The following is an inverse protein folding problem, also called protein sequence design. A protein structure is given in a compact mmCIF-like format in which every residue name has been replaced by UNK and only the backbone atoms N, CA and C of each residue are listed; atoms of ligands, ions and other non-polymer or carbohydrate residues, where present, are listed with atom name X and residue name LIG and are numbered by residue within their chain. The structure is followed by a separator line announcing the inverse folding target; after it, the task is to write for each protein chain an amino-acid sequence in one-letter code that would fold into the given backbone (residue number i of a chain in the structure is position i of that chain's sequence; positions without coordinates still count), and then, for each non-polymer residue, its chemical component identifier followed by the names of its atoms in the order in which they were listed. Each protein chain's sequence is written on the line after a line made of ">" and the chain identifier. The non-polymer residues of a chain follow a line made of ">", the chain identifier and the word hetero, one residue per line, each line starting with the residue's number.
data_IF_092441827653
#
_entry.id   IF_092441827653
#
_cell.length_a   1.000
_cell.length_b   1.000
_cell.length_c   1.000
_cell.angle_alpha   90.00
_cell.angle_beta   90.00
_cell.angle_gamma   90.00
#
_symmetry.space_group_name_H-M   'P 1'
#
loop_
_entity.id
_entity.type
_entity.pdbx_description
1 polymer ?
#
# COMPACT_ATOMS: atom_id res chain seq x y z
N UNK A 1 -48.04 18.10 -18.89
CA UNK A 1 -47.17 17.94 -17.48
C UNK A 1 -46.08 18.92 -17.88
N UNK A 2 -45.87 19.97 -17.16
CA UNK A 2 -44.37 21.21 -17.69
C UNK A 2 -43.46 20.78 -16.83
N UNK A 3 -42.34 19.88 -17.71
CA UNK A 3 -40.71 19.73 -17.04
C UNK A 3 -40.40 21.02 -16.37
N UNK A 4 -40.18 21.23 -14.87
CA UNK A 4 -39.67 22.04 -13.85
C UNK A 4 -38.27 21.97 -14.47
N UNK A 5 -37.51 23.41 -14.59
CA UNK A 5 -36.27 23.45 -15.41
C UNK A 5 -35.33 23.21 -14.71
N UNK A 6 -35.37 22.33 -13.28
CA UNK A 6 -34.60 22.64 -12.20
C UNK A 6 -34.56 20.52 -11.88
N UNK A 7 -33.33 20.28 -12.03
CA UNK A 7 -33.58 18.49 -11.45
C UNK A 7 -34.11 18.24 -9.73
N UNK A 8 -34.69 17.53 -9.77
CA UNK A 8 -35.18 17.32 -8.28
C UNK A 8 -33.55 16.67 -7.86
N UNK A 9 -32.73 16.09 -8.15
CA UNK A 9 -31.49 16.17 -7.11
C UNK A 9 -30.35 16.47 -8.59
N UNK A 10 -29.56 17.34 -7.60
CA UNK A 10 -28.36 17.79 -8.12
C UNK A 10 -26.57 17.65 -7.36
N UNK A 11 -26.06 17.14 -8.41
CA UNK A 11 -24.97 16.51 -7.88
C UNK A 11 -23.84 17.36 -8.59
N UNK A 12 -22.71 18.04 -7.70
CA UNK A 12 -21.55 18.31 -7.73
C UNK A 12 -20.62 17.90 -6.92
N UNK A 13 -19.91 17.34 -8.30
CA UNK A 13 -18.43 16.46 -7.55
C UNK A 13 -17.19 17.96 -8.03
N UNK A 14 -16.35 17.39 -6.64
CA UNK A 14 -15.74 18.58 -6.37
C UNK A 14 -13.90 17.88 -5.80
N UNK A 15 -12.80 18.38 -5.87
CA UNK A 15 -11.83 17.79 -5.60
C UNK A 15 -11.47 16.50 -4.64
N UNK A 16 -12.29 17.08 -3.37
CA UNK A 16 -12.44 15.37 -1.91
C UNK A 16 -13.70 15.38 -2.16
N UNK A 17 -14.47 16.14 -2.52
CA UNK A 17 -16.14 15.82 -2.22
C UNK A 17 -17.48 16.10 -2.80
N UNK A 18 -18.37 15.35 -2.48
CA UNK A 18 -19.81 15.71 -3.39
C UNK A 18 -20.20 16.21 -2.47
N UNK A 19 -21.29 17.27 -3.41
CA UNK A 19 -22.76 17.79 -2.47
C UNK A 19 -23.67 17.57 -3.67
N UNK A 20 -24.53 16.99 -2.88
CA UNK A 20 -25.98 16.38 -3.30
C UNK A 20 -27.29 17.27 -3.02
N UNK A 21 -27.47 18.21 -3.60
CA UNK A 21 -29.05 18.82 -3.54
C UNK A 21 -30.06 18.55 -3.96
N UNK A 22 -30.83 18.18 -3.31
CA UNK A 22 -32.39 17.44 -3.41
C UNK A 22 -33.34 18.41 -3.04
N UNK A 23 -34.73 18.44 -4.04
CA UNK A 23 -35.82 19.09 -3.73
C UNK A 23 -36.62 18.43 -3.31
N UNK A 24 -37.61 19.16 -1.75
CA UNK A 24 -38.29 18.43 -1.31
C UNK A 24 -39.55 18.16 -1.97
N UNK A 25 -39.81 18.41 -2.88
CA UNK A 25 -41.02 18.29 -3.90
C UNK A 25 -39.99 17.19 -4.81
N UNK A 26 -39.58 15.66 -4.22
CA UNK A 26 -38.87 14.84 -5.28
C UNK A 26 -39.34 14.35 -6.06
N UNK A 27 -40.86 14.22 -5.81
CA UNK A 27 -41.78 13.34 -6.87
C UNK A 27 -42.72 14.56 -7.62
N UNK A 28 -42.52 15.89 -7.47
CA UNK A 28 -43.21 16.77 -7.97
C UNK A 28 -45.03 16.26 -8.04
N UNK A 29 -45.30 16.09 -6.45
CA UNK A 29 -46.55 15.96 -6.38
C UNK A 29 -47.38 16.96 -5.39
N UNK A 30 -46.29 17.76 -5.36
CA UNK A 30 -46.81 19.33 -4.54
C UNK A 30 -46.51 18.47 -2.72
N UNK A 31 -46.36 17.17 -2.46
CA UNK A 31 -46.11 16.92 -0.50
C UNK A 31 -44.67 16.83 -0.37
N UNK A 32 -43.70 17.74 0.18
CA UNK A 32 -42.40 17.83 0.53
C UNK A 32 -42.12 16.52 1.47
N UNK A 33 -41.20 16.06 1.25
CA UNK A 33 -40.66 15.00 1.73
C UNK A 33 -39.91 15.66 3.04
N UNK A 34 -39.91 14.92 4.43
CA UNK A 34 -39.03 15.34 5.43
C UNK A 34 -37.63 15.17 5.31
N UNK A 35 -36.78 16.02 5.51
CA UNK A 35 -35.36 16.08 5.62
C UNK A 35 -34.65 15.05 6.46
N UNK A 36 -35.57 14.09 7.46
CA UNK A 36 -35.22 13.16 8.21
C UNK A 36 -35.28 11.73 7.60
N UNK A 37 -36.37 11.65 6.33
CA UNK A 37 -36.21 10.67 5.46
C UNK A 37 -35.71 10.81 4.53
N UNK A 38 -34.54 11.47 4.48
CA UNK A 38 -33.46 11.34 3.41
C UNK A 38 -32.43 10.97 3.80
N UNK A 39 -31.20 9.73 3.32
CA UNK A 39 -30.28 9.98 3.72
C UNK A 39 -29.58 9.73 2.74
N UNK A 40 -28.26 9.82 2.57
CA UNK A 40 -26.89 9.75 1.77
C UNK A 40 -25.99 8.32 1.84
N UNK A 41 -25.91 7.80 1.26
CA UNK A 41 -25.16 6.42 1.16
C UNK A 41 -25.29 5.29 1.74
N UNK A 42 -24.61 4.03 2.46
CA UNK A 42 -25.01 3.17 2.47
C UNK A 42 -25.17 3.30 4.34
N UNK A 43 -23.68 3.94 4.67
CA UNK A 43 -23.64 4.64 6.26
C UNK A 43 -25.17 5.58 6.42
N UNK A 44 -26.09 6.04 5.61
CA UNK A 44 -27.18 6.53 6.21
C UNK A 44 -26.78 8.07 6.78
N UNK A 45 -25.88 8.56 6.22
CA UNK A 45 -25.47 10.20 6.46
C UNK A 45 -26.68 10.91 6.42
N UNK A 46 -26.88 12.02 7.55
CA UNK A 46 -27.78 13.35 7.55
C UNK A 46 -27.16 14.19 6.95
N UNK A 47 -28.74 15.16 6.03
CA UNK A 47 -28.36 16.46 5.12
C UNK A 47 -27.86 17.00 6.57
N UNK A 48 -26.83 18.55 5.88
CA UNK A 48 -26.03 19.26 6.56
C UNK A 48 -27.75 20.20 7.21
N UNK A 49 -27.61 20.85 8.13
CA UNK A 49 -28.42 21.10 8.96
C UNK A 49 -30.16 21.28 8.21
N UNK A 50 -30.95 20.69 8.79
CA UNK A 50 -32.47 20.62 7.63
C UNK A 50 -33.28 22.20 8.32
N UNK A 51 -33.10 23.05 7.99
CA UNK A 51 -34.10 23.88 7.90
C UNK A 51 -35.54 23.73 7.30
N UNK A 52 -36.40 23.72 8.13
CA UNK A 52 -37.62 23.18 7.85
C UNK A 52 -38.45 23.94 6.79
N UNK A 53 -38.08 25.45 6.37
CA UNK A 53 -38.30 26.25 5.60
C UNK A 53 -37.56 26.44 4.42
N UNK A 54 -36.28 25.72 4.00
CA UNK A 54 -36.10 25.41 2.41
C UNK A 54 -36.94 24.83 1.86
N UNK A 55 -36.95 25.05 0.78
CA UNK A 55 -37.68 24.02 -0.73
C UNK A 55 -36.55 22.57 -0.94
N UNK A 56 -34.98 23.48 -0.36
CA UNK A 56 -34.31 21.67 -0.85
C UNK A 56 -33.16 21.41 0.41
N UNK A 57 -32.79 20.02 0.62
CA UNK A 57 -31.71 19.17 1.50
C UNK A 57 -30.70 19.43 0.44
N UNK A 58 -29.67 19.53 1.89
CA UNK A 58 -28.26 19.23 1.06
C UNK A 58 -27.32 18.37 1.68
N UNK A 59 -26.87 17.53 1.32
CA UNK A 59 -25.59 16.29 1.65
C UNK A 59 -24.11 16.92 1.48
N UNK A 60 -23.71 16.89 2.09
CA UNK A 60 -22.11 17.08 1.54
C UNK A 60 -21.33 16.08 2.53
N UNK A 61 -20.44 15.05 1.49
CA UNK A 61 -19.28 13.85 2.56
C UNK A 61 -18.18 13.94 1.44
N UNK A 62 -17.13 13.93 1.99
CA UNK A 62 -16.35 13.29 1.30
C UNK A 62 -16.42 12.26 0.62
N UNK A 63 -15.17 12.14 -0.71
CA UNK A 63 -15.70 11.10 -1.66
C UNK A 63 -15.63 9.57 -1.08
N UNK A 64 -15.07 9.62 -0.37
CA UNK A 64 -14.65 7.84 0.70
C UNK A 64 -15.37 8.35 1.90
N UNK A 65 -16.41 8.54 1.97
CA UNK A 65 -17.29 8.81 3.37
C UNK A 65 -18.71 8.18 3.04
N UNK A 66 -19.80 7.86 3.85
CA UNK A 66 -20.82 7.56 4.04
C UNK A 66 -21.06 6.39 3.34
N UNK A 67 -20.11 5.63 2.90
CA UNK A 67 -20.24 4.07 2.47
C UNK A 67 -19.96 4.22 0.68
N UNK A 68 -19.83 4.82 0.28
CA UNK A 68 -19.58 5.53 -1.46
C UNK A 68 -17.88 4.44 -1.85
N UNK A 69 -18.35 3.73 -2.57
CA UNK A 69 -17.89 2.93 -3.23
C UNK A 69 -16.73 3.62 -4.41
N UNK A 70 -15.81 3.47 -4.49
CA UNK A 70 -14.15 3.93 -5.63
C UNK A 70 -14.17 2.66 -6.95
N UNK A 71 -14.44 2.79 -8.04
CA UNK A 71 -13.94 1.93 -8.86
C UNK A 71 -13.17 3.08 -10.13
N UNK A 72 -12.24 2.33 -10.02
CA UNK A 72 -10.99 2.87 -10.84
C UNK A 72 -10.71 2.18 -12.39
N UNK A 73 -10.84 2.85 -12.85
CA UNK A 73 -10.38 2.16 -14.84
C UNK A 73 -9.58 3.29 -15.54
N UNK A 74 -8.91 2.67 -16.75
CA UNK A 74 -7.39 3.20 -17.53
C UNK A 74 -7.69 4.55 -17.29
N UNK A 75 -8.88 5.42 -17.31
CA UNK A 75 -9.10 6.89 -17.45
C UNK A 75 -9.66 7.58 -16.25
N UNK A 76 -10.47 6.73 -15.62
CA UNK A 76 -11.64 7.45 -15.02
C UNK A 76 -11.21 6.82 -12.93
N UNK A 77 -11.47 7.67 -12.36
CA UNK A 77 -11.83 7.30 -11.03
C UNK A 77 -13.16 7.52 -10.61
N UNK A 78 -14.54 6.69 -10.21
CA UNK A 78 -15.70 6.98 -10.51
C UNK A 78 -16.18 6.02 -8.93
N UNK A 79 -16.73 7.46 -8.50
CA UNK A 79 -17.04 7.33 -7.37
C UNK A 79 -19.08 7.58 -7.21
N UNK A 80 -19.25 6.20 -6.30
CA UNK A 80 -20.85 5.53 -5.82
C UNK A 80 -21.26 5.79 -5.04
N UNK A 81 -22.33 6.48 -4.97
CA UNK A 81 -23.20 6.11 -3.44
C UNK A 81 -24.43 6.72 -4.22
N UNK A 82 -25.40 6.19 -3.49
CA UNK A 82 -27.35 6.47 -3.29
C UNK A 82 -27.77 7.14 -2.62
N UNK A 83 -28.53 7.70 -2.59
CA UNK A 83 -29.39 8.64 -2.11
C UNK A 83 -30.63 7.83 -1.77
N UNK A 84 -31.20 7.81 -0.56
CA UNK A 84 -31.72 6.63 -0.10
C UNK A 84 -33.38 8.05 0.50
N UNK A 85 -34.47 7.64 0.03
CA UNK A 85 -35.46 8.32 0.49
C UNK A 85 -36.56 7.01 1.35
N UNK A 86 -36.49 6.66 2.59
CA UNK A 86 -37.17 6.20 3.61
C UNK A 86 -38.53 7.08 4.23
N UNK A 87 -39.58 6.86 3.76
CA UNK A 87 -40.84 7.37 4.37
C UNK A 87 -41.25 7.10 5.94
N UNK A 88 -41.06 7.68 6.87
CA UNK A 88 -41.78 7.26 8.26
C UNK A 88 -43.00 6.63 8.29
N UNK A 89 -43.43 5.36 8.72
CA UNK A 89 -44.61 5.13 9.03
C UNK A 89 -45.24 5.48 10.07
N UNK A 90 -45.75 6.48 10.00
CA UNK A 90 -47.12 7.24 10.43
C UNK A 90 -48.48 6.92 11.14
N UNK A 91 -48.54 6.28 11.97
CA UNK A 91 -50.05 6.03 12.06
C UNK A 91 -50.11 4.30 12.22
N UNK A 92 -50.98 3.67 11.99
CA UNK A 92 -51.17 2.36 12.06
C UNK A 92 -50.19 1.57 11.49
N UNK A 93 -49.26 0.53 12.08
CA UNK A 93 -48.13 -0.30 11.47
C UNK A 93 -48.51 -0.69 10.17
N UNK A 94 -49.78 -1.13 9.78
CA UNK A 94 -50.56 -2.02 9.00
C UNK A 94 -50.59 -1.49 7.46
N UNK A 95 -50.43 0.05 7.61
CA UNK A 95 -51.51 0.77 6.28
C UNK A 95 -49.12 1.54 6.21
N UNK A 96 -49.24 1.10 4.59
CA UNK A 96 -48.15 1.73 3.76
C UNK A 96 -48.65 2.78 2.98
N UNK A 97 -48.18 4.22 3.37
CA UNK A 97 -48.55 5.18 1.87
C UNK A 97 -47.81 5.78 1.21
N UNK A 98 -46.22 5.28 1.25
CA UNK A 98 -45.36 6.16 0.61
C UNK A 98 -44.33 4.85 0.49
N UNK A 99 -43.90 4.45 -1.10
CA UNK A 99 -42.32 3.59 -0.83
C UNK A 99 -41.38 4.58 -0.92
N UNK A 100 -40.43 3.27 -0.29
CA UNK A 100 -38.84 3.88 -0.52
C UNK A 100 -38.30 3.89 -1.70
N UNK A 101 -37.87 4.82 -2.09
CA UNK A 101 -36.96 4.95 -3.39
C UNK A 101 -35.50 5.22 -2.97
N UNK A 102 -34.86 4.91 -4.13
CA UNK A 102 -33.09 4.71 -4.13
C UNK A 102 -32.62 5.60 -5.44
N UNK A 103 -31.91 6.67 -5.21
CA UNK A 103 -31.49 7.27 -6.80
C UNK A 103 -30.04 7.10 -6.49
N UNK A 104 -29.48 6.79 -7.60
CA UNK A 104 -27.86 6.46 -7.77
C UNK A 104 -27.09 7.43 -7.95
N UNK A 105 -26.34 8.00 -7.28
CA UNK A 105 -25.36 8.96 -7.60
C UNK A 105 -23.91 8.61 -8.24
N UNK A 106 -23.28 9.17 -9.07
CA UNK A 106 -21.73 9.24 -9.88
C UNK A 106 -21.37 10.23 -9.74
N UNK A 107 -19.99 10.34 -9.11
CA UNK A 107 -18.96 11.66 -9.72
C UNK A 107 -17.55 10.52 -10.38
N UNK A 108 -17.32 11.28 -11.81
CA UNK A 108 -16.32 11.02 -12.58
C UNK A 108 -15.48 11.65 -12.44
N UNK A 109 -14.10 11.24 -12.00
CA UNK A 109 -12.77 12.34 -12.30
C UNK A 109 -12.08 11.68 -13.11
N UNK A 110 -10.87 12.64 -13.84
CA UNK A 110 -10.26 11.70 -14.82
C UNK A 110 -8.67 11.59 -14.03
N UNK A 111 -7.79 10.00 -14.32
CA UNK A 111 -7.08 9.96 -13.60
C UNK A 111 -5.61 10.62 -13.69
N UNK A 112 -5.73 11.47 -14.99
CA UNK A 112 -4.61 12.41 -15.66
C UNK A 112 -5.07 13.99 -15.56
N UNK A 113 -5.28 14.73 -14.98
CA UNK A 113 -5.51 16.17 -15.87
C UNK A 113 -3.74 16.83 -16.20
N UNK A 114 -4.06 17.71 -17.15
CA UNK A 114 -2.96 18.03 -18.10
C UNK A 114 -3.08 19.91 -16.95
N UNK A 115 -1.59 19.76 -15.76
CA UNK A 115 -1.78 20.93 -15.37
C UNK A 115 -0.68 21.85 -16.36
N UNK A 116 -1.67 22.94 -16.87
CA UNK A 116 -0.91 24.76 -17.62
C UNK A 116 0.04 24.57 -16.28
N UNK A 117 0.91 25.06 -16.12
CA UNK A 117 1.64 25.35 -15.39
C UNK A 117 1.91 26.85 -16.08
N UNK A 118 1.14 27.97 -16.20
CA UNK A 118 1.88 29.37 -16.76
C UNK A 118 3.36 29.26 -16.43
N UNK A 119 4.27 30.14 -17.29
CA UNK A 119 5.89 30.19 -16.70
C UNK A 119 5.85 30.66 -15.65
N UNK A 120 6.49 29.84 -14.88
CA UNK A 120 6.85 30.56 -13.29
C UNK A 120 8.18 30.62 -13.88
N UNK A 121 8.82 31.88 -13.72
CA UNK A 121 10.02 32.34 -13.54
C UNK A 121 10.72 32.23 -12.06
N UNK A 122 11.73 31.00 -12.58
CA UNK A 122 11.90 30.91 -10.56
C UNK A 122 12.95 31.59 -10.26
N UNK A 123 12.60 32.60 -9.53
CA UNK A 123 13.36 33.30 -8.78
C UNK A 123 14.10 32.91 -7.54
N UNK A 124 14.06 31.66 -6.71
CA UNK A 124 13.66 31.36 -5.78
C UNK A 124 15.36 30.28 -5.95
N UNK A 125 16.58 30.48 -5.32
CA UNK A 125 17.65 29.63 -5.12
C UNK A 125 17.33 28.43 -4.71
N UNK A 126 17.77 26.93 -4.55
CA UNK A 126 17.43 25.69 -4.21
C UNK A 126 17.41 25.34 -2.63
N UNK A 127 16.32 25.86 -1.97
CA UNK A 127 16.33 25.61 -0.47
C UNK A 127 15.34 24.38 -0.33
N UNK A 128 15.13 23.50 -0.29
CA UNK A 128 14.62 22.07 -0.69
C UNK A 128 13.51 22.22 0.44
N UNK A 129 12.17 21.46 0.26
CA UNK A 129 10.90 21.21 0.95
C UNK A 129 10.08 22.19 0.44
N UNK A 130 9.50 21.86 -0.50
CA UNK A 130 7.65 22.23 -1.03
C UNK A 130 6.76 20.97 -2.36
N UNK A 131 7.66 19.94 -1.98
CA UNK A 131 6.83 18.62 -2.69
C UNK A 131 7.26 17.63 -2.15
N UNK A 132 6.43 17.80 -0.48
CA UNK A 132 5.94 16.81 0.13
C UNK A 132 4.92 15.74 -0.29
N UNK A 133 4.65 14.99 -2.12
CA UNK A 133 3.81 14.65 -2.64
C UNK A 133 4.79 12.82 -1.77
N UNK A 134 4.38 12.60 -1.49
CA UNK A 134 4.99 11.24 -0.24
C UNK A 134 6.20 11.11 -1.19
N UNK A 135 7.28 11.01 -1.18
CA UNK A 135 8.59 10.11 -1.77
C UNK A 135 8.70 8.82 -1.25
N UNK A 136 7.62 8.02 -1.69
CA UNK A 136 7.49 6.68 -1.21
C UNK A 136 8.46 5.75 -2.00
N UNK A 137 9.27 5.39 -1.26
CA UNK A 137 9.97 4.09 -1.83
C UNK A 137 9.25 2.96 -1.39
N UNK A 138 9.47 2.75 -3.11
CA UNK A 138 8.11 1.23 -3.22
C UNK A 138 9.47 -0.38 -3.21
N UNK A 139 9.54 -0.84 -2.05
CA UNK A 139 9.94 -1.85 -2.00
C UNK A 139 9.46 -3.23 -2.27
N UNK A 140 10.21 -4.04 -3.03
CA UNK A 140 9.83 -5.64 -3.46
C UNK A 140 11.01 -6.72 -3.24
N UNK A 141 10.41 -7.88 -2.48
CA UNK A 141 11.32 -9.32 -2.48
C UNK A 141 10.20 -9.71 -3.94
N UNK A 142 11.74 -10.55 -4.87
CA UNK A 142 10.96 -11.66 -5.90
C UNK A 142 11.86 -12.58 -6.12
N UNK A 143 11.34 -13.62 -6.25
CA UNK A 143 12.07 -14.94 -6.26
C UNK A 143 12.68 -15.44 -7.41
N UNK A 144 13.86 -15.54 -7.99
CA UNK A 144 14.18 -15.10 -9.44
C UNK A 144 14.54 -17.15 -9.82
N UNK A 145 14.79 -17.18 -11.08
CA UNK A 145 14.98 -18.19 -11.40
C UNK A 145 16.86 -18.45 -11.14
N UNK A 146 17.19 -19.64 -11.66
CA UNK A 146 18.26 -20.23 -12.82
C UNK A 146 19.40 -19.49 -12.47
N UNK A 147 19.40 -18.11 -13.83
CA UNK A 147 20.60 -17.64 -14.18
C UNK A 147 20.01 -15.95 -13.79
N UNK A 148 18.95 -15.50 -13.06
CA UNK A 148 18.44 -14.38 -12.73
C UNK A 148 17.83 -13.67 -13.54
N UNK A 149 17.52 -14.32 -14.92
CA UNK A 149 17.25 -13.23 -15.69
C UNK A 149 15.75 -12.70 -15.50
N UNK A 150 14.63 -13.77 -15.12
CA UNK A 150 13.40 -13.14 -14.75
C UNK A 150 12.97 -13.81 -13.13
N UNK A 151 11.53 -13.10 -12.53
CA UNK A 151 11.04 -13.75 -11.60
C UNK A 151 10.48 -15.19 -11.67
N UNK A 152 10.39 -16.08 -11.10
CA UNK A 152 10.20 -17.57 -11.36
C UNK A 152 8.79 -17.45 -10.93
N UNK A 153 8.38 -18.34 -12.10
CA UNK A 153 6.36 -18.63 -12.11
C UNK A 153 6.04 -20.05 -11.28
N UNK A 154 6.93 -20.60 -10.87
CA UNK A 154 6.84 -21.41 -10.06
C UNK A 154 7.11 -21.48 -8.40
N UNK A 155 6.01 -21.87 -7.82
CA UNK A 155 6.41 -21.83 -6.09
C UNK A 155 6.74 -23.27 -5.49
N UNK A 156 6.86 -24.17 -6.13
CA UNK A 156 7.92 -25.33 -5.65
C UNK A 156 8.96 -25.63 -5.89
N UNK A 157 9.55 -26.32 -4.21
CA UNK A 157 10.59 -26.60 -4.41
C UNK A 157 10.88 -27.72 -3.76
N UNK A 158 11.94 -28.54 -3.80
CA UNK A 158 12.69 -29.60 -2.73
C UNK A 158 13.72 -29.26 -2.30
N UNK A 159 13.74 -29.99 -1.24
CA UNK A 159 15.12 -29.77 -0.59
C UNK A 159 15.93 -30.00 -1.31
N UNK A 160 17.43 -28.96 -1.21
CA UNK A 160 18.62 -29.25 -1.82
C UNK A 160 18.52 -28.13 -3.27
N UNK A 161 17.16 -27.53 -3.84
CA UNK A 161 17.10 -26.73 -4.14
C UNK A 161 17.47 -25.33 -3.57
N UNK A 162 17.86 -24.39 -4.66
CA UNK A 162 18.32 -23.26 -3.91
C UNK A 162 17.43 -21.70 -3.87
N UNK A 163 16.98 -21.50 -3.17
CA UNK A 163 15.86 -20.03 -3.38
C UNK A 163 16.61 -18.95 -3.50
N UNK A 164 16.24 -18.80 -5.13
CA UNK A 164 16.90 -16.87 -5.10
C UNK A 164 16.39 -15.95 -4.99
N UNK A 165 16.47 -14.75 -4.11
CA UNK A 165 16.12 -13.63 -3.90
C UNK A 165 16.27 -12.33 -4.20
N UNK A 166 16.05 -11.56 -5.09
CA UNK A 166 15.95 -10.57 -5.62
C UNK A 166 14.73 -9.44 -4.73
N UNK A 167 16.07 -8.61 -3.76
CA UNK A 167 15.24 -7.66 -3.19
C UNK A 167 15.68 -6.45 -4.19
N UNK A 168 14.44 -5.53 -4.67
CA UNK A 168 14.83 -4.12 -4.96
C UNK A 168 14.18 -3.14 -4.22
N UNK A 169 14.97 -1.88 -4.66
CA UNK A 169 14.11 -0.30 -4.11
C UNK A 169 13.85 0.32 -5.43
N UNK A 170 12.62 0.78 -5.54
CA UNK A 170 12.18 1.72 -6.22
C UNK A 170 11.84 3.24 -5.85
N UNK A 171 12.52 4.45 -6.29
CA UNK A 171 12.20 5.61 -5.73
C UNK A 171 11.83 6.96 -6.75
N UNK A 172 10.75 7.64 -7.57
CA UNK A 172 10.97 8.71 -7.73
C UNK A 172 11.53 9.41 -7.44
N UNK A 173 12.16 10.66 -7.83
CA UNK A 173 12.72 12.23 -7.09
C UNK A 173 13.83 11.64 -5.97
N UNK A 174 14.59 10.57 -5.72
CA UNK A 174 15.47 10.68 -4.72
C UNK A 174 16.28 10.29 -5.12
N UNK A 175 17.68 11.07 -4.00
CA UNK A 175 18.95 10.40 -4.69
C UNK A 175 19.54 9.45 -4.83
N UNK A 176 20.21 9.17 -5.18
CA UNK A 176 20.68 7.70 -5.52
C UNK A 176 20.66 6.79 -4.39
N UNK A 177 20.15 5.43 -4.26
CA UNK A 177 19.90 4.78 -3.17
C UNK A 177 20.85 3.38 -3.47
N UNK A 178 21.53 2.66 -1.92
CA UNK A 178 22.17 1.73 -2.06
C UNK A 178 20.98 0.84 -0.97
N UNK A 179 20.41 -0.42 -1.25
CA UNK A 179 19.80 -1.34 -0.79
C UNK A 179 20.40 -2.39 0.16
N UNK A 180 19.75 -2.49 1.18
CA UNK A 180 20.34 -3.71 2.21
C UNK A 180 19.02 -4.30 2.96
N UNK A 181 19.54 -5.60 3.29
CA UNK A 181 18.28 -6.51 3.43
C UNK A 181 18.48 -6.35 5.51
N UNK A 182 18.43 -5.96 6.43
CA UNK A 182 18.37 -5.86 7.48
C UNK A 182 18.45 -7.42 8.22
N UNK A 183 17.15 -8.21 8.20
CA UNK A 183 16.72 -9.02 8.62
C UNK A 183 15.80 -9.67 7.66
N UNK A 184 15.63 -11.06 7.57
CA UNK A 184 14.41 -12.15 7.08
C UNK A 184 14.31 -13.25 8.07
N UNK A 185 12.96 -13.68 7.99
CA UNK A 185 12.55 -14.78 8.62
C UNK A 185 11.73 -15.30 7.73
N UNK A 186 11.97 -16.39 7.98
CA UNK A 186 10.76 -17.50 7.35
C UNK A 186 9.73 -18.00 8.54
N UNK A 187 8.35 -17.88 8.21
CA UNK A 187 7.49 -18.91 8.88
C UNK A 187 6.31 -20.08 8.24
N UNK A 188 5.85 -20.79 9.16
CA UNK A 188 5.08 -21.52 8.59
C UNK A 188 3.62 -21.23 8.07
N UNK A 189 3.17 -19.70 8.56
CA UNK A 189 2.02 -18.86 8.89
C UNK A 189 2.40 -17.55 8.09
N UNK A 190 1.43 -17.06 7.39
CA UNK A 190 2.00 -15.47 6.84
C UNK A 190 2.01 -14.83 8.03
N UNK A 191 1.74 -14.79 9.13
CA UNK A 191 2.26 -13.96 10.43
C UNK A 191 3.63 -13.70 11.08
N UNK A 192 4.27 -12.85 10.28
CA UNK A 192 5.83 -12.80 10.60
C UNK A 192 6.47 -12.83 12.18
N UNK A 193 5.69 -13.04 13.26
CA UNK A 193 5.47 -13.02 14.53
C UNK A 193 5.09 -14.68 14.91
N UNK A 194 4.63 -15.46 13.84
CA UNK A 194 4.11 -17.11 13.88
C UNK A 194 5.04 -17.38 14.61
N UNK A 195 4.66 -19.13 15.12
CA UNK A 195 5.79 -19.53 15.63
C UNK A 195 5.25 -21.32 14.76
N UNK A 196 6.18 -21.86 14.17
CA UNK A 196 7.83 -21.62 13.73
C UNK A 196 8.10 -20.77 13.22
N UNK A 197 9.26 -20.00 13.70
CA UNK A 197 10.03 -19.15 13.05
C UNK A 197 11.43 -19.63 13.10
N UNK A 198 12.07 -19.39 11.47
CA UNK A 198 13.73 -19.16 11.68
C UNK A 198 14.54 -17.77 10.68
N UNK A 199 15.22 -17.58 11.74
CA UNK A 199 15.88 -16.34 10.93
C UNK A 199 16.92 -16.73 10.32
N UNK A 200 16.88 -16.61 8.85
CA UNK A 200 18.16 -16.65 7.94
C UNK A 200 19.18 -15.61 7.73
N UNK A 201 18.74 -14.41 7.63
CA UNK A 201 19.39 -13.35 7.67
C UNK A 201 19.05 -12.13 9.26
N UNK A 202 19.77 -11.80 9.36
CA UNK A 202 20.06 -11.36 10.94
C UNK A 202 20.94 -10.10 11.49
N UNK A 203 20.51 -9.79 12.89
CA UNK A 203 22.00 -8.87 12.69
C UNK A 203 22.26 -7.29 12.13
N UNK A 204 21.17 -6.51 11.55
CA UNK A 204 21.38 -5.61 10.76
C UNK A 204 22.17 -6.29 9.07
N UNK A 205 21.89 -7.70 8.53
CA UNK A 205 22.38 -7.96 7.35
C UNK A 205 23.32 -8.83 7.20
N UNK A 206 23.88 -9.79 8.57
CA UNK A 206 24.47 -11.35 8.40
C UNK A 206 23.28 -11.94 8.17
N UNK A 207 23.90 -12.97 6.83
CA UNK A 207 23.25 -13.70 6.36
C UNK A 207 23.79 -15.05 7.27
N UNK A 208 22.98 -14.98 8.60
CA UNK A 208 23.32 -16.32 9.50
C UNK A 208 23.24 -17.79 8.95
N UNK A 209 22.46 -18.40 8.30
CA UNK A 209 22.12 -19.25 7.94
C UNK A 209 23.60 -19.93 6.79
N UNK A 210 24.05 -18.74 6.35
CA UNK A 210 25.12 -19.46 5.90
C UNK A 210 26.55 -19.82 6.33
N UNK A 211 26.55 -19.45 8.09
CA UNK A 211 27.37 -20.27 8.63
C UNK A 211 27.03 -22.02 9.06
N UNK A 212 25.69 -22.48 9.05
CA UNK A 212 25.17 -23.68 8.67
C UNK A 212 26.85 -24.31 8.04
N UNK A 213 26.64 -25.92 8.53
CA UNK A 213 27.36 -26.63 8.04
C UNK A 213 27.30 -27.19 5.88
N UNK A 214 26.44 -27.37 5.97
CA UNK A 214 25.49 -28.12 4.89
C UNK A 214 24.80 -26.85 3.90
N UNK A 215 25.02 -25.71 4.09
CA UNK A 215 24.04 -24.73 3.36
C UNK A 215 25.26 -23.68 2.32
N UNK A 216 24.64 -23.59 1.28
CA UNK A 216 25.41 -23.22 0.11
C UNK A 216 25.11 -21.79 0.01
N UNK A 217 23.67 -20.95 1.05
CA UNK A 217 23.79 -19.51 1.11
C UNK A 217 24.74 -18.30 1.38
N UNK A 218 24.29 -17.76 0.81
CA UNK A 218 25.02 -15.94 0.69
C UNK A 218 24.86 -14.94 -0.42
N UNK A 219 24.65 -14.07 0.09
CA UNK A 219 24.90 -13.43 -1.01
C UNK A 219 25.65 -12.94 -2.10
N UNK A 220 24.83 -12.26 -2.90
CA UNK A 220 25.78 -12.97 -4.28
C UNK A 220 26.47 -11.68 -4.61
N UNK A 221 27.70 -11.39 -4.93
CA UNK A 221 28.68 -10.82 -5.52
C UNK A 221 29.21 -11.00 -7.13
N UNK A 222 29.70 -9.78 -7.76
CA UNK A 222 28.87 -8.48 -7.01
C UNK A 222 27.30 -8.14 -7.47
N UNK A 223 27.15 -7.00 -6.52
CA UNK A 223 25.51 -5.80 -6.97
C UNK A 223 25.63 -5.76 -8.32
N UNK A 224 23.85 -6.32 -9.22
CA UNK A 224 23.91 -5.61 -10.13
C UNK A 224 23.55 -4.24 -10.19
N UNK A 225 22.72 -3.84 -9.31
CA UNK A 225 22.78 -2.44 -9.09
C UNK A 225 23.05 -1.70 -7.81
N UNK A 226 23.32 -0.70 -7.18
CA UNK A 226 23.10 0.26 -5.85
C UNK A 226 21.77 -0.09 -5.46
N UNK A 227 20.48 -0.16 -6.13
CA UNK A 227 19.23 -0.61 -5.46
C UNK A 227 18.95 -1.51 -5.45
N UNK A 228 19.48 -2.66 -5.75
CA UNK A 228 18.90 -4.04 -6.04
C UNK A 228 20.23 -4.82 -5.20
N UNK A 229 19.45 -5.56 -4.17
CA UNK A 229 20.35 -6.95 -3.81
C UNK A 229 19.92 -8.69 -4.07
N UNK A 230 21.13 -9.21 -3.91
CA UNK A 230 20.48 -10.46 -4.38
C UNK A 230 21.23 -11.14 -3.47
N UNK A 231 20.66 -12.69 -2.99
CA UNK A 231 21.07 -13.36 -1.93
C UNK A 231 20.31 -15.11 -2.51
N UNK A 232 21.21 -15.90 -2.11
CA UNK A 232 20.40 -17.18 -1.88
C UNK A 232 20.43 -17.70 -0.98
N UNK A 233 19.52 -18.91 -0.56
CA UNK A 233 18.93 -19.46 0.54
C UNK A 233 18.45 -20.67 0.57
N UNK A 234 19.21 -21.96 0.94
CA UNK A 234 18.89 -23.37 0.55
C UNK A 234 17.63 -23.62 1.17
N UNK A 235 16.91 -24.21 0.18
CA UNK A 235 15.42 -25.01 0.56
C UNK A 235 15.52 -25.64 1.55
N UNK A 236 14.62 -25.34 2.96
CA UNK A 236 14.38 -25.75 4.27
C UNK A 236 12.91 -26.40 4.38
N UNK A 237 12.67 -26.99 5.22
CA UNK A 237 11.31 -26.88 5.88
C UNK A 237 11.09 -26.82 7.37
N UNK A 238 10.04 -26.49 8.23
CA UNK A 238 9.74 -26.88 9.63
C UNK A 238 9.83 -27.86 9.66
N UNK A 239 10.25 -28.42 10.24
CA UNK A 239 9.59 -29.67 11.25
C UNK A 239 8.63 -30.50 11.80
N UNK A 240 7.97 -30.90 11.34
CA UNK A 240 6.77 -31.48 12.43
C UNK A 240 5.77 -30.71 11.12
N UNK A 241 5.65 -29.59 10.03
CA UNK A 241 4.71 -29.26 8.89
C UNK A 241 4.51 -29.94 8.64
N UNK A 242 2.99 -30.14 8.79
CA UNK A 242 2.31 -31.09 7.59
C UNK A 242 1.80 -30.16 6.39
N UNK A 243 1.92 -28.32 6.36
CA UNK A 243 0.99 -27.59 5.02
C UNK A 243 2.53 -27.73 4.17
N UNK A 244 3.91 -27.77 4.41
CA UNK A 244 4.85 -27.30 3.46
C UNK A 244 5.29 -26.09 2.24
N UNK A 245 4.61 -25.07 3.29
CA UNK A 245 4.85 -23.82 2.95
C UNK A 245 5.67 -22.98 3.82
N UNK A 246 6.48 -22.26 3.71
CA UNK A 246 7.32 -20.84 3.75
C UNK A 246 6.34 -19.85 3.66
N UNK A 247 6.45 -18.83 4.45
CA UNK A 247 6.01 -17.50 4.49
C UNK A 247 7.98 -16.57 3.92
N UNK A 248 8.09 -16.06 3.75
CA UNK A 248 9.43 -15.35 4.06
C UNK A 248 8.73 -13.59 4.21
N UNK A 249 9.40 -12.95 5.70
CA UNK A 249 9.37 -11.64 5.28
C UNK A 249 10.81 -10.94 6.11
N UNK A 250 10.89 -9.73 5.19
CA UNK A 250 12.05 -9.38 5.44
C UNK A 250 12.00 -7.97 5.34
N UNK A 251 12.76 -7.64 6.34
CA UNK A 251 13.07 -5.99 6.36
C UNK A 251 14.02 -5.39 5.54
N UNK A 252 14.02 -4.29 4.52
CA UNK A 252 14.51 -4.00 4.01
C UNK A 252 15.39 -2.28 4.52
N UNK A 253 15.91 -2.11 3.87
CA UNK A 253 16.70 -0.80 4.63
C UNK A 253 17.52 0.04 2.90
N UNK A 254 17.40 0.79 3.38
CA UNK A 254 18.32 1.90 1.96
C UNK A 254 19.37 3.24 2.93
N UNK A 255 20.16 3.48 2.07
CA UNK A 255 21.19 4.24 2.68
C UNK A 255 21.56 5.25 1.54
N UNK A 256 22.09 6.31 1.39
CA UNK A 256 22.70 7.15 0.03
C UNK A 256 23.71 6.29 -0.78
N UNK A 257 23.80 6.41 -1.71
CA UNK A 257 24.46 5.26 -2.77
C UNK A 257 25.98 5.49 -2.80
N UNK A 258 26.50 6.65 -2.56
CA UNK A 258 27.71 7.19 -1.96
C UNK A 258 27.84 7.18 -0.32
N UNK A 259 27.25 6.73 0.10
CA UNK A 259 27.88 6.42 1.75
C UNK A 259 28.40 5.03 1.45
N UNK A 260 29.63 4.85 2.63
CA UNK A 260 30.23 3.46 2.21
C UNK A 260 29.49 3.08 3.60
N UNK A 261 29.67 1.11 3.03
CA UNK A 261 28.84 0.40 4.07
C UNK A 261 29.57 0.31 5.38
N UNK A 262 28.49 0.09 6.41
CA UNK A 262 29.57 0.12 7.20
C UNK A 262 28.61 -0.88 8.49
N UNK A 263 28.85 -1.05 9.75
CA UNK A 263 28.53 -1.92 10.55
C UNK A 263 26.27 -1.87 10.96
N UNK A 264 26.00 -0.75 10.24
CA UNK A 264 24.95 -0.98 10.67
C UNK A 264 24.15 -0.72 8.59
N UNK A 265 24.70 -0.74 7.89
CA UNK A 265 24.47 -0.58 6.47
C UNK A 265 25.24 -2.17 6.06
N UNK A 266 25.01 -3.38 6.01
CA UNK A 266 25.98 -4.21 5.48
C UNK A 266 25.50 -5.14 4.72
N UNK A 267 25.87 -6.26 4.09
CA UNK A 267 25.29 -7.55 3.77
C UNK A 267 26.55 -8.41 3.56
N UNK A 268 26.77 -9.22 4.58
CA UNK A 268 27.31 -10.55 5.20
C UNK A 268 27.70 -11.63 4.82
N UNK A 269 28.05 -12.47 4.30
CA UNK A 269 27.92 -13.74 4.25
C UNK A 269 29.32 -14.33 4.92
N UNK A 270 29.08 -15.58 5.66
CA UNK A 270 30.01 -16.43 6.39
C UNK A 270 30.59 -17.45 4.82
N UNK A 271 31.71 -17.45 4.78
CA UNK A 271 32.78 -17.86 4.15
C UNK A 271 33.28 -19.39 4.67
N UNK A 272 32.77 -20.37 4.14
CA UNK A 272 33.23 -21.81 4.79
C UNK A 272 34.47 -22.10 4.27
N UNK A 273 34.94 -21.30 3.05
CA UNK A 273 36.59 -21.50 2.56
C UNK A 273 37.51 -20.94 3.38
N UNK A 274 37.06 -19.56 4.10
CA UNK A 274 38.21 -18.96 5.08
C UNK A 274 37.90 -19.11 6.33
N UNK A 275 36.49 -19.30 6.83
CA UNK A 275 36.26 -19.49 8.24
C UNK A 275 36.14 -18.12 8.61
N UNK A 276 35.62 -17.66 7.47
CA UNK A 276 35.14 -15.75 8.21
C UNK A 276 34.13 -14.95 7.48
N UNK A 277 33.47 -14.08 8.40
CA UNK A 277 32.21 -13.34 7.74
C UNK A 277 32.95 -12.53 6.57
N UNK A 278 32.92 -12.45 5.08
CA UNK A 278 33.12 -10.95 4.36
C UNK A 278 32.26 -10.48 4.33
N UNK A 279 31.75 -9.38 4.03
CA UNK A 279 31.29 -8.00 3.21
C UNK A 279 31.32 -8.63 1.92
N UNK A 280 29.41 -8.14 1.42
CA UNK A 280 29.49 -8.04 -0.54
C UNK A 280 30.20 -6.88 -0.81
N UNK A 281 30.05 -6.04 0.21
CA UNK A 281 30.63 -4.52 -0.43
C UNK A 281 31.48 -3.95 1.17
N UNK A 282 32.85 -3.03 0.78
CA UNK A 282 33.21 -2.66 2.03
C UNK A 282 34.76 -2.96 2.83
N UNK A 283 34.71 -2.39 3.78
CA UNK A 283 36.23 -3.36 4.72
C UNK A 283 35.32 -4.61 5.25
N UNK A 284 36.41 -5.86 5.53
CA UNK A 284 36.24 -6.92 6.46
C UNK A 284 35.64 -6.76 7.84
N UNK A 285 35.78 -5.52 8.49
CA UNK A 285 35.69 -5.28 9.90
C UNK A 285 34.34 -5.37 9.88
N UNK A 286 33.49 -4.78 9.41
CA UNK A 286 32.33 -4.32 9.08
C UNK A 286 30.95 -5.45 9.74
N UNK A 287 31.92 -6.74 9.30
CA UNK A 287 31.31 -7.73 9.36
C UNK A 287 31.70 -8.50 10.82
N UNK A 288 32.60 -7.93 11.35
CA UNK A 288 33.36 -8.74 12.91
C UNK A 288 32.13 -8.87 13.86
N UNK A 289 30.86 -7.91 13.83
CA UNK A 289 29.94 -7.97 14.64
C UNK A 289 29.24 -9.17 14.62
N UNK A 290 29.02 -10.07 13.22
CA UNK A 290 27.83 -11.20 13.14
C UNK A 290 29.04 -12.48 13.81
N UNK A 291 29.86 -12.29 13.91
CA UNK A 291 30.51 -13.39 14.50
C UNK A 291 30.44 -13.48 16.15
N UNK A 292 30.00 -12.61 16.85
CA UNK A 292 29.79 -12.06 17.81
C UNK A 292 28.77 -12.33 18.21
N UNK A 293 27.73 -12.19 17.57
CA UNK A 293 26.25 -12.40 17.59
C UNK A 293 25.68 -10.98 18.36
N UNK A 294 26.58 -9.89 17.91
CA UNK A 294 25.95 -8.65 18.60
C UNK A 294 26.19 -7.40 17.77
N UNK A 295 25.35 -7.57 16.88
CA UNK A 295 25.41 -5.78 15.73
C UNK A 295 24.87 -5.03 16.17
N UNK A 296 25.48 -3.58 16.32
CA UNK A 296 25.10 -2.26 16.06
C UNK A 296 23.93 -1.68 16.29
N UNK A 297 22.74 -1.95 16.78
CA UNK A 297 21.36 -1.14 15.93
C UNK A 297 21.37 0.48 15.71
N UNK A 298 20.73 0.55 14.81
CA UNK A 298 20.07 2.43 14.52
C UNK A 298 19.68 2.52 15.57
N UNK A 299 19.73 3.63 16.60
CA UNK A 299 18.59 4.10 17.47
C UNK A 299 17.43 4.88 16.77
#
# INVERSE_FOLDING_TARGET
>A
RALSPHPAVAVRCQEGQLAVTVRRDLFGTGRPVRAAELSLGTASCPPLSPNPAQAFVTFVAALHECGSTLQVTLDSLIYRTTLFYKPARSGNPLIVRATPAEVPIECHYPRRSNVSSGAVHPTWAPFRSTLAAEERLRFSLRLMDDDWSRERLSNGFQLGDSLRFQADVTSEGHVPLRLFVDQCVATATPGRSSSPRYAFIDLGGCLVDSRAEDTGSAFVSPRPRPESLRFLVDAFKFAGDVGNLLYISCHLRVSPAAQAPNPWNKACSFSKASGLWAPLEGTAAICSCCDTGSCPSPG
#
